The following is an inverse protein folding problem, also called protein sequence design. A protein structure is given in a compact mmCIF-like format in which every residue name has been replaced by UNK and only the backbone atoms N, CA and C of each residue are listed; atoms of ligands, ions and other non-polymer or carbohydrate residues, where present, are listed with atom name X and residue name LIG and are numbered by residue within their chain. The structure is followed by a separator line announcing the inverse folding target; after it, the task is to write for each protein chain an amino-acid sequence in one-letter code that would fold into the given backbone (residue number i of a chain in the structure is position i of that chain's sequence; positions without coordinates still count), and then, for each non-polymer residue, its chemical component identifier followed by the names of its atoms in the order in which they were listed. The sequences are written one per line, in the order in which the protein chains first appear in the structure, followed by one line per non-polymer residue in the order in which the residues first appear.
data_IF_959642703026
#
_entry.id   IF_959642703026
#
_cell.length_a   1.000
_cell.length_b   1.000
_cell.length_c   1.000
_cell.angle_alpha   90.00
_cell.angle_beta   90.00
_cell.angle_gamma   90.00
#
_symmetry.space_group_name_H-M   'P 1'
#
loop_
_entity.id
_entity.type
_entity.pdbx_description
1 polymer ?
#
# COMPACT_ATOMS: atom_id res chain seq x y z
N UNK A 1 29.54 -0.02 -28.31
CA UNK A 1 28.26 -0.55 -29.07
C UNK A 1 27.02 -0.42 -28.21
N UNK A 2 27.04 -1.36 -27.57
CA UNK A 2 25.89 -1.75 -27.33
C UNK A 2 25.35 -0.71 -25.74
N UNK A 3 26.77 -0.41 -24.85
CA UNK A 3 26.35 0.62 -23.96
C UNK A 3 25.87 1.79 -24.80
N UNK A 4 26.74 1.81 -25.71
CA UNK A 4 26.43 3.48 -26.00
C UNK A 4 25.12 3.63 -26.79
N UNK A 5 24.58 2.49 -27.03
CA UNK A 5 23.61 3.01 -27.84
C UNK A 5 21.73 2.52 -26.87
N UNK A 6 22.39 1.60 -25.63
CA UNK A 6 21.69 1.80 -24.43
C UNK A 6 21.28 3.22 -23.94
N UNK A 7 22.95 4.18 -23.61
CA UNK A 7 22.62 5.41 -23.13
C UNK A 7 22.04 6.25 -24.10
N UNK A 8 21.81 6.14 -25.29
CA UNK A 8 21.03 6.81 -26.46
C UNK A 8 19.65 6.67 -26.50
N UNK A 9 19.49 5.64 -25.97
CA UNK A 9 17.63 5.42 -25.87
C UNK A 9 17.27 4.99 -24.74
N UNK A 10 17.73 5.10 -23.59
CA UNK A 10 17.15 4.63 -22.02
C UNK A 10 16.75 6.16 -21.74
N UNK A 11 15.31 5.88 -21.15
CA UNK A 11 14.95 6.61 -21.36
C UNK A 11 15.42 7.75 -19.60
N UNK A 12 15.56 8.78 -19.39
CA UNK A 12 15.93 10.08 -18.55
C UNK A 12 15.13 9.68 -17.47
N UNK A 13 15.03 9.89 -16.26
CA UNK A 13 14.31 10.12 -15.10
C UNK A 13 13.12 11.00 -15.47
N UNK A 14 12.18 10.73 -15.60
CA UNK A 14 10.93 12.12 -15.90
C UNK A 14 10.21 12.63 -14.71
N UNK A 15 9.61 13.76 -14.74
CA UNK A 15 8.96 14.57 -13.49
C UNK A 15 7.88 13.58 -13.00
N UNK A 16 7.44 14.31 -11.66
CA UNK A 16 6.68 13.25 -10.83
C UNK A 16 5.61 14.18 -10.64
N UNK A 17 4.09 14.32 -10.38
CA UNK A 17 3.30 15.04 -9.87
C UNK A 17 3.34 15.01 -8.80
N UNK A 18 2.93 15.84 -7.91
CA UNK A 18 2.79 16.34 -6.69
C UNK A 18 1.63 17.37 -6.34
N UNK A 19 1.43 17.36 -4.92
CA UNK A 19 0.36 18.92 -4.51
C UNK A 19 1.10 20.10 -4.93
N UNK A 20 2.54 20.08 -5.35
CA UNK A 20 3.14 21.71 -5.86
C UNK A 20 3.36 21.69 -6.95
N UNK A 21 2.38 21.10 -7.67
CA UNK A 21 2.50 20.66 -9.75
C UNK A 21 3.98 19.52 -9.42
N UNK A 22 4.22 19.60 -10.80
CA UNK A 22 5.10 18.37 -11.65
C UNK A 22 6.96 19.25 -10.89
N UNK A 23 7.61 18.15 -10.18
CA UNK A 23 8.49 17.78 -9.66
C UNK A 23 9.62 17.20 -10.59
N UNK A 24 10.53 18.16 -11.46
CA UNK A 24 11.26 17.74 -12.33
C UNK A 24 12.71 17.07 -11.57
N UNK A 25 13.16 15.74 -11.77
CA UNK A 25 14.72 15.34 -11.30
C UNK A 25 16.16 16.17 -10.96
N UNK A 26 15.85 17.30 -11.66
CA UNK A 26 16.54 18.09 -11.94
C UNK A 26 16.64 19.70 -10.62
N UNK A 27 15.30 19.59 -9.73
CA UNK A 27 15.15 20.04 -8.85
C UNK A 27 16.50 20.10 -7.52
N UNK A 28 16.73 20.78 -7.26
CA UNK A 28 17.75 20.72 -6.20
C UNK A 28 17.69 19.83 -4.68
N UNK A 29 16.65 20.36 -4.43
CA UNK A 29 15.85 19.39 -2.96
C UNK A 29 15.51 18.34 -3.36
N UNK A 30 16.19 17.80 -2.09
CA UNK A 30 15.82 15.78 -2.11
C UNK A 30 14.41 15.35 -2.05
N UNK A 31 13.96 15.00 -2.90
CA UNK A 31 12.57 14.39 -3.23
C UNK A 31 13.32 12.63 -3.08
N UNK A 32 12.06 12.00 -2.57
CA UNK A 32 12.08 10.54 -2.42
C UNK A 32 10.54 9.49 -2.04
N UNK A 33 9.84 9.02 -2.46
CA UNK A 33 8.67 8.27 -2.78
C UNK A 33 8.98 6.80 -2.60
N UNK A 34 8.45 6.48 -1.64
CA UNK A 34 8.27 4.85 -0.71
C UNK A 34 7.47 4.20 -1.85
N UNK A 35 7.98 3.08 -2.50
CA UNK A 35 7.03 2.43 -3.69
C UNK A 35 6.72 1.20 -3.25
N UNK A 36 7.30 0.75 -2.23
CA UNK A 36 7.91 -0.69 -2.16
C UNK A 36 8.21 -1.19 -0.40
N UNK A 37 7.72 -1.72 0.43
CA UNK A 37 8.02 -2.42 1.81
C UNK A 37 7.88 -3.73 1.22
N UNK A 38 9.21 -4.33 1.88
CA UNK A 38 9.57 -5.61 2.12
C UNK A 38 9.59 -6.00 3.42
N UNK A 39 9.32 -7.27 3.91
CA UNK A 39 9.59 -7.94 5.41
C UNK A 39 10.02 -9.29 5.14
N UNK A 40 10.98 -9.54 6.16
CA UNK A 40 11.44 -11.44 6.34
C UNK A 40 12.21 -11.43 4.77
N UNK A 41 13.23 -10.31 4.28
CA UNK A 41 13.95 -11.00 2.72
C UNK A 41 15.51 -11.87 3.79
N UNK A 42 15.41 -11.89 4.90
CA UNK A 42 16.26 -12.65 5.34
C UNK A 42 15.61 -13.63 6.41
N UNK A 43 15.30 -14.89 6.08
CA UNK A 43 14.49 -15.53 7.60
C UNK A 43 15.40 -15.79 8.79
N UNK A 44 16.65 -15.45 9.22
CA UNK A 44 17.69 -15.39 10.36
C UNK A 44 17.09 -13.51 10.80
N UNK A 45 17.13 -12.87 9.72
CA UNK A 45 16.62 -11.58 10.70
C UNK A 45 15.45 -10.59 9.96
N UNK A 46 14.49 -10.85 10.87
CA UNK A 46 13.17 -10.05 10.61
C UNK A 46 13.48 -8.19 10.41
N UNK A 47 14.00 -8.44 8.92
CA UNK A 47 13.92 -7.13 8.59
C UNK A 47 13.02 -6.51 7.92
N UNK A 48 12.79 -4.93 8.07
CA UNK A 48 11.99 -4.93 7.59
C UNK A 48 12.62 -3.54 6.23
N UNK A 49 12.21 -3.39 5.07
CA UNK A 49 13.51 -2.97 4.45
C UNK A 49 12.04 -1.99 3.11
N UNK A 50 12.22 -0.14 3.52
CA UNK A 50 11.49 0.37 2.75
C UNK A 50 12.48 0.89 1.31
N UNK A 51 11.62 0.45 0.19
CA UNK A 51 12.41 1.05 -1.00
C UNK A 51 11.51 2.21 -1.42
N UNK A 52 12.81 3.11 -1.79
CA UNK A 52 12.50 4.40 -1.88
C UNK A 52 13.04 5.20 -3.41
N UNK A 53 12.69 5.52 -4.03
CA UNK A 53 12.60 6.11 -5.19
C UNK A 53 13.63 7.38 -5.40
N UNK A 54 14.51 7.74 -5.54
CA UNK A 54 14.73 9.34 -5.58
C UNK A 54 14.57 9.84 -6.67
N UNK A 55 13.63 11.04 -6.44
CA UNK A 55 13.12 11.66 -7.21
C UNK A 55 13.55 13.10 -7.94
N UNK A 56 14.13 13.43 -6.54
CA UNK A 56 14.76 15.05 -6.93
C UNK A 56 16.07 15.02 -6.34
N UNK A 57 16.73 16.15 -6.25
CA UNK A 57 18.01 15.99 -5.83
C UNK A 57 19.19 15.24 -5.48
N UNK A 58 19.64 15.19 -4.46
CA UNK A 58 20.57 14.28 -4.24
C UNK A 58 20.82 13.70 -2.79
N UNK A 59 20.26 12.13 -2.62
CA UNK A 59 20.53 11.43 -1.35
C UNK A 59 21.90 11.28 -1.01
N UNK A 60 22.14 11.80 0.19
CA UNK A 60 22.92 11.79 1.15
C UNK A 60 23.00 10.78 2.56
N UNK A 61 23.72 9.83 2.66
CA UNK A 61 23.43 9.20 3.78
C UNK A 61 23.60 9.89 5.28
N UNK A 62 22.76 9.44 6.19
CA UNK A 62 22.98 9.97 7.20
C UNK A 62 21.73 10.89 7.31
N UNK A 63 20.97 11.59 5.89
CA UNK A 63 20.75 12.98 5.91
C UNK A 63 19.22 13.27 6.66
N UNK A 64 18.67 14.38 6.95
CA UNK A 64 17.57 14.55 7.90
C UNK A 64 16.75 15.12 6.85
N UNK A 65 15.60 14.10 6.84
CA UNK A 65 14.31 14.65 5.59
C UNK A 65 12.92 14.89 6.65
N UNK A 66 12.41 15.61 5.73
CA UNK A 66 10.64 15.60 6.25
C UNK A 66 10.18 14.25 5.76
N UNK A 67 8.70 13.86 6.51
CA UNK A 67 8.04 12.66 6.50
C UNK A 67 6.66 13.05 6.04
N UNK A 68 5.93 13.62 4.68
CA UNK A 68 5.11 14.10 4.51
C UNK A 68 4.21 13.98 5.36
N UNK A 69 3.57 12.11 5.38
CA UNK A 69 2.27 11.78 6.04
C UNK A 69 2.57 12.09 7.47
N UNK A 70 3.25 11.81 8.38
CA UNK A 70 3.56 12.38 9.36
C UNK A 70 3.78 13.56 10.28
N UNK A 71 4.59 14.57 9.69
CA UNK A 71 5.45 15.91 9.76
C UNK A 71 6.22 15.67 10.78
N UNK A 72 7.21 14.73 10.61
CA UNK A 72 8.07 14.41 11.74
C UNK A 72 9.68 14.48 10.75
N UNK A 73 10.48 14.55 11.19
CA UNK A 73 11.74 14.56 10.47
C UNK A 73 12.45 13.19 10.75
N UNK A 74 12.76 12.28 10.22
CA UNK A 74 13.49 11.51 9.94
C UNK A 74 14.58 11.12 9.24
N UNK A 75 15.87 10.49 10.08
CA UNK A 75 17.11 10.56 10.15
C UNK A 75 17.25 9.26 8.82
N UNK A 76 17.73 9.13 7.62
CA UNK A 76 17.72 8.54 7.04
C UNK A 76 19.05 7.75 6.90
N UNK A 77 19.26 6.76 7.58
CA UNK A 77 20.53 5.75 8.58
C UNK A 77 20.52 4.42 7.67
N UNK A 78 21.80 3.87 7.54
CA UNK A 78 21.87 2.89 7.52
C UNK A 78 21.72 1.81 5.68
N UNK A 79 21.89 3.37 4.65
CA UNK A 79 21.23 3.02 3.70
C UNK A 79 21.64 2.10 2.57
N UNK A 80 20.92 1.30 1.30
CA UNK A 80 21.71 -0.18 1.13
C UNK A 80 21.40 -0.16 -0.50
N UNK A 81 22.38 -0.06 -1.18
CA UNK A 81 21.91 -0.14 -2.72
C UNK A 81 21.91 -2.10 -2.67
N UNK A 82 20.82 -2.24 -3.15
CA UNK A 82 20.09 -3.94 -3.04
C UNK A 82 20.41 -4.63 -4.64
N UNK A 83 21.32 -5.00 -4.81
CA UNK A 83 21.37 -5.79 -6.27
C UNK A 83 21.81 -7.33 -6.23
N UNK A 84 20.42 -7.83 -6.17
CA UNK A 84 20.25 -9.37 -6.60
C UNK A 84 20.01 -9.60 -4.67
N UNK A 85 21.00 -10.53 -4.45
CA UNK A 85 20.99 -10.77 -2.93
C UNK A 85 22.22 -10.57 -2.52
N UNK A 86 23.02 -9.17 -2.66
CA UNK A 86 23.98 -8.59 -1.70
C UNK A 86 23.28 -7.17 -1.78
N UNK A 87 23.83 -7.21 -0.19
CA UNK A 87 23.17 -5.42 0.20
C UNK A 87 24.84 -4.90 0.67
N UNK A 88 24.90 -3.46 -0.44
CA UNK A 88 26.16 -2.64 -0.08
C UNK A 88 25.46 -1.69 0.66
N UNK A 89 26.37 -0.84 0.95
CA UNK A 89 26.47 0.05 1.61
C UNK A 89 26.09 1.38 0.62
N UNK A 90 25.25 2.08 0.99
CA UNK A 90 25.65 3.14 0.02
C UNK A 90 25.60 4.71 0.33
N UNK A 91 26.42 5.29 0.37
CA UNK A 91 27.12 6.89 0.85
C UNK A 91 25.69 8.16 0.40
N UNK A 92 25.50 7.71 -1.53
CA UNK A 92 24.75 9.01 -2.43
C UNK A 92 23.87 8.16 -3.36
N UNK A 93 22.99 9.10 -3.82
CA UNK A 93 22.02 8.65 -4.54
C UNK A 93 21.81 9.52 -5.36
N UNK A 94 21.21 9.58 -6.95
CA UNK A 94 20.54 10.52 -7.42
C UNK A 94 19.00 10.10 -8.07
N UNK A 95 18.32 10.94 -8.88
CA UNK A 95 16.72 10.74 -9.32
C UNK A 95 17.22 9.68 -9.80
N UNK A 96 15.85 8.74 -10.05
CA UNK A 96 15.79 7.60 -11.02
C UNK A 96 16.63 6.65 -10.02
N UNK A 97 17.24 6.93 -9.09
CA UNK A 97 18.19 5.15 -8.02
C UNK A 97 17.49 4.97 -7.30
N UNK A 98 17.32 3.86 -6.52
CA UNK A 98 16.26 3.05 -5.63
C UNK A 98 17.10 2.71 -4.74
N UNK A 99 16.98 3.35 -3.04
CA UNK A 99 17.41 2.71 -2.13
C UNK A 99 16.81 2.32 -1.12
N UNK A 100 17.18 0.94 -0.57
CA UNK A 100 16.40 0.52 0.50
C UNK A 100 16.84 1.11 2.15
N UNK A 101 15.91 1.26 2.72
CA UNK A 101 16.31 1.40 4.13
C UNK A 101 15.54 1.01 5.25
N UNK A 102 16.21 0.53 5.80
CA UNK A 102 15.82 -0.72 7.46
C UNK A 102 14.23 0.50 7.84
N UNK A 103 13.25 0.16 8.11
CA UNK A 103 11.62 0.39 8.95
C UNK A 103 11.47 0.07 9.79
N UNK A 104 11.56 0.23 10.66
CA UNK A 104 11.09 -0.24 11.87
C UNK A 104 9.49 0.05 12.28
N UNK A 105 8.92 0.34 10.58
CA UNK A 105 7.40 1.03 11.09
C UNK A 105 6.93 2.05 10.48
N UNK A 106 8.42 3.02 10.20
CA UNK A 106 8.25 4.81 9.96
C UNK A 106 7.57 4.97 8.55
N UNK A 107 7.70 4.05 7.80
CA UNK A 107 7.23 4.62 6.37
C UNK A 107 6.42 3.25 5.63
N UNK A 108 5.39 3.65 5.02
CA UNK A 108 4.07 3.24 4.65
C UNK A 108 4.56 3.25 2.97
N UNK A 109 3.95 2.23 1.85
CA UNK A 109 3.82 2.62 0.40
C UNK A 109 3.38 3.76 0.43
N UNK A 110 3.77 4.54 -0.29
CA UNK A 110 2.80 5.53 -1.06
C UNK A 110 3.33 7.06 -0.19
N UNK A 111 4.33 7.02 0.62
CA UNK A 111 5.19 7.97 1.50
C UNK A 111 6.14 9.04 0.55
N UNK A 112 5.77 9.98 1.03
CA UNK A 112 6.84 10.75 0.42
C UNK A 112 7.72 11.42 1.36
N UNK A 113 9.00 11.57 1.17
CA UNK A 113 9.99 12.23 2.20
C UNK A 113 10.58 13.28 1.67
N UNK A 114 10.49 14.50 1.96
CA UNK A 114 11.39 15.45 1.48
C UNK A 114 12.38 16.33 2.23
N UNK A 115 13.20 17.45 1.40
CA UNK A 115 13.77 18.42 2.00
C UNK A 115 12.87 19.54 1.11
N UNK A 116 13.48 21.22 2.11
CA UNK A 116 12.62 22.02 1.15
C UNK A 116 11.21 22.30 1.70
N UNK A 117 10.53 22.88 0.47
CA UNK A 117 9.31 23.12 0.59
C UNK A 117 8.37 21.30 1.16
N UNK A 118 7.03 21.74 1.64
CA UNK A 118 6.51 20.05 1.75
C UNK A 118 5.47 20.20 0.47
N UNK A 119 5.68 19.28 0.26
CA UNK A 119 4.94 18.42 -0.75
C UNK A 119 4.78 17.39 -0.64
N UNK A 120 3.39 16.63 -1.25
CA UNK A 120 3.45 15.22 -1.56
C UNK A 120 2.96 14.45 -2.67
N UNK A 121 3.87 13.57 -2.96
CA UNK A 121 3.43 12.81 -4.30
C UNK A 121 2.26 12.40 -4.53
N UNK A 122 1.67 12.13 -5.67
CA UNK A 122 0.40 11.09 -5.87
C UNK A 122 0.46 9.78 -5.75
N UNK A 123 -0.09 9.20 -4.61
CA UNK A 123 0.26 7.64 -4.32
C UNK A 123 -0.19 6.78 -5.73
N UNK A 124 0.30 5.48 -4.78
CA UNK A 124 -0.12 4.46 -6.25
C UNK A 124 -1.39 4.16 -6.12
N UNK A 125 -1.83 4.15 -7.24
CA UNK A 125 -3.21 4.12 -7.32
C UNK A 125 -3.88 2.23 -6.60
N UNK A 126 -4.80 2.06 -6.08
CA UNK A 126 -5.16 0.88 -5.54
C UNK A 126 -6.48 0.40 -6.01
N UNK A 127 -6.07 -0.56 -7.62
CA UNK A 127 -7.56 -0.93 -8.31
C UNK A 127 -8.30 -1.59 -7.48
N UNK A 128 -9.83 -1.82 -7.86
CA UNK A 128 -10.41 -2.59 -7.29
C UNK A 128 -10.39 -4.30 -7.67
N UNK A 129 -10.96 -4.95 -6.29
CA UNK A 129 -10.13 -6.38 -6.25
C UNK A 129 -11.65 -6.85 -6.67
N UNK A 130 -11.61 -7.83 -7.16
CA UNK A 130 -12.28 -9.36 -8.61
C UNK A 130 -12.54 -10.11 -7.26
N UNK A 131 -11.98 -10.47 -6.82
CA UNK A 131 -11.89 -11.64 -5.68
C UNK A 131 -12.19 -11.35 -4.61
N UNK A 132 -12.93 -11.95 -3.20
CA UNK A 132 -13.19 -11.59 -2.06
C UNK A 132 -13.16 -13.25 -1.39
N UNK A 133 -12.45 -13.23 -0.24
CA UNK A 133 -12.60 -14.40 0.51
C UNK A 133 -12.19 -13.90 1.98
N UNK A 134 -12.81 -15.05 3.17
CA UNK A 134 -12.95 -14.60 4.60
C UNK A 134 -11.10 -15.32 5.04
N UNK A 135 -10.76 -14.81 5.33
CA UNK A 135 -8.76 -15.70 5.71
C UNK A 135 -9.07 -15.94 7.32
N UNK A 136 -9.05 -17.25 7.52
CA UNK A 136 -9.74 -17.50 8.79
C UNK A 136 -8.33 -18.80 9.54
N UNK A 137 -8.23 -18.64 10.69
CA UNK A 137 -7.26 -19.52 11.42
C UNK A 137 -7.87 -20.28 12.29
N UNK A 138 -7.71 -21.85 11.79
CA UNK A 138 -8.37 -22.37 12.40
C UNK A 138 -7.34 -23.26 14.01
N UNK A 139 -6.48 -22.06 14.37
CA UNK A 139 -5.63 -22.62 15.24
C UNK A 139 -5.42 -21.73 16.33
N UNK A 140 -6.90 -21.72 17.30
CA UNK A 140 -6.66 -19.96 17.91
C UNK A 140 -5.48 -19.83 18.68
N UNK A 141 -4.42 -20.80 18.98
CA UNK A 141 -2.91 -20.83 19.73
C UNK A 141 -1.94 -20.22 18.94
N UNK A 142 -2.19 -20.05 17.44
CA UNK A 142 -1.47 -19.18 16.63
C UNK A 142 -2.03 -18.29 16.33
N UNK A 143 -3.01 -17.39 17.17
CA UNK A 143 -3.56 -15.79 16.98
C UNK A 143 -2.94 -14.65 17.04
N UNK A 144 -1.51 -14.93 17.97
CA UNK A 144 -0.41 -13.64 17.40
C UNK A 144 -0.34 -13.68 16.24
N UNK A 145 0.93 -15.35 15.63
CA UNK A 145 1.50 -15.13 14.35
C UNK A 145 0.76 -14.90 13.29
N UNK A 146 -0.48 -15.15 13.36
CA UNK A 146 -1.68 -14.90 11.85
C UNK A 146 -1.75 -13.60 11.78
N UNK A 147 -2.44 -12.99 13.30
CA UNK A 147 -2.28 -11.37 13.23
C UNK A 147 -0.71 -10.86 12.80
N UNK A 148 0.00 -11.02 13.22
CA UNK A 148 1.37 -10.12 12.51
C UNK A 148 1.70 -10.99 11.54
N UNK A 149 1.13 -11.62 10.89
CA UNK A 149 1.49 -12.38 9.44
C UNK A 149 0.60 -11.32 8.16
N UNK A 150 -0.70 -11.40 8.76
CA UNK A 150 -1.22 -10.55 8.36
C UNK A 150 -1.17 -8.93 7.58
N UNK A 151 -1.08 -8.20 8.86
CA UNK A 151 -0.29 -6.78 9.43
C UNK A 151 0.37 -6.57 8.44
N UNK A 152 1.53 -7.49 8.44
CA UNK A 152 2.73 -7.38 7.70
C UNK A 152 2.64 -7.74 6.36
N UNK A 153 2.19 -8.29 5.73
CA UNK A 153 1.59 -8.69 4.23
C UNK A 153 0.83 -7.78 3.52
N UNK A 154 -0.26 -6.70 4.79
CA UNK A 154 -0.72 -6.15 4.27
C UNK A 154 0.02 -4.83 3.83
N UNK A 155 0.76 -4.48 4.62
CA UNK A 155 2.13 -3.18 4.76
C UNK A 155 3.03 -3.48 3.58
N UNK A 156 3.09 -4.83 3.09
CA UNK A 156 3.83 -5.16 1.82
C UNK A 156 2.99 -4.89 0.47
N UNK A 157 1.73 -4.62 0.40
CA UNK A 157 0.92 -4.52 -0.20
C UNK A 157 0.27 -5.76 -1.01
N UNK A 158 0.81 -7.07 -0.32
CA UNK A 158 0.92 -8.27 -1.11
C UNK A 158 -0.64 -8.68 -1.76
N UNK A 159 -1.81 -8.10 -0.49
CA UNK A 159 -3.08 -8.24 -1.29
C UNK A 159 -4.24 -7.01 -0.37
N UNK A 160 -4.89 -6.95 -0.84
CA UNK A 160 -5.90 -6.01 -0.30
C UNK A 160 -6.44 -6.31 1.31
N UNK A 161 -6.40 -6.03 2.01
CA UNK A 161 -7.44 -6.58 3.52
C UNK A 161 -8.32 -5.32 3.93
N UNK A 162 -9.43 -5.90 3.82
CA UNK A 162 -10.88 -5.57 4.41
C UNK A 162 -11.32 -5.73 6.01
N UNK A 163 -11.83 -5.58 6.35
CA UNK A 163 -12.19 -5.96 7.43
C UNK A 163 -13.95 -5.43 7.36
N UNK A 164 -14.95 -6.48 8.13
CA UNK A 164 -16.29 -6.37 8.39
C UNK A 164 -16.84 -4.95 8.88
N UNK A 165 -18.08 -3.87 8.58
CA UNK A 165 -18.17 -2.62 9.24
C UNK A 165 -18.87 -3.42 10.17
N UNK A 166 -18.91 -4.63 10.83
CA UNK A 166 -19.82 -5.28 12.30
C UNK A 166 -18.68 -5.47 12.94
N UNK A 167 -18.69 -4.88 13.88
CA UNK A 167 -17.18 -4.94 15.06
C UNK A 167 -17.35 -6.35 15.21
N UNK A 168 -18.17 -6.97 15.62
CA UNK A 168 -18.54 -8.70 16.17
C UNK A 168 -17.94 -8.99 14.70
N UNK A 169 -17.53 -8.94 13.20
CA UNK A 169 -16.80 -9.81 12.81
C UNK A 169 -15.82 -9.02 12.42
N UNK A 170 -14.53 -9.82 13.13
CA UNK A 170 -13.26 -9.46 13.36
C UNK A 170 -12.37 -9.93 12.06
N UNK A 171 -12.74 -11.35 11.48
CA UNK A 171 -12.23 -12.14 10.10
C UNK A 171 -11.62 -10.67 8.81
N UNK A 172 -10.62 -10.77 8.84
CA UNK A 172 -10.24 -10.39 7.85
C UNK A 172 -10.61 -10.76 6.42
N UNK A 173 -11.02 -9.97 5.27
CA UNK A 173 -11.32 -10.47 4.15
C UNK A 173 -10.02 -10.29 3.14
N UNK A 174 -9.56 -11.43 2.71
CA UNK A 174 -8.59 -10.98 1.49
C UNK A 174 -9.94 -10.49 0.04
N UNK A 175 -8.91 -9.13 0.00
CA UNK A 175 -9.46 -8.98 -1.70
C UNK A 175 -8.01 -8.90 -2.55
N UNK A 176 -8.32 -9.38 -3.98
CA UNK A 176 -7.49 -9.71 -4.91
C UNK A 176 -8.02 -9.06 -6.22
N UNK A 177 -6.92 -9.28 -7.17
CA UNK A 177 -7.53 -9.39 -8.57
C UNK A 177 -7.34 -10.90 -9.36
N UNK A 178 -5.95 -11.45 -8.61
CA UNK A 178 -6.27 -13.18 -9.07
C UNK A 178 -5.95 -13.72 -7.75
N UNK A 179 -6.56 -15.25 -8.07
CA UNK A 179 -5.90 -16.27 -7.56
C UNK A 179 -5.08 -16.66 -6.97
N UNK A 180 -3.74 -16.26 -7.83
CA UNK A 180 -2.56 -16.29 -7.50
C UNK A 180 -2.53 -15.37 -6.21
N UNK A 181 -2.46 -14.44 -5.83
CA UNK A 181 -2.33 -13.50 -4.30
C UNK A 181 -3.11 -14.25 -3.55
N UNK A 182 -3.97 -15.34 -3.48
CA UNK A 182 -4.49 -15.62 -2.39
C UNK A 182 -3.97 -16.79 -2.20
N UNK A 183 -2.78 -17.33 -3.34
CA UNK A 183 -2.23 -18.67 -2.76
C UNK A 183 -0.51 -18.29 -2.48
N UNK A 184 -0.67 -16.86 -2.52
CA UNK A 184 1.09 -16.63 -2.08
C UNK A 184 0.88 -16.14 -0.42
N UNK A 185 0.11 -15.47 -0.24
CA UNK A 185 -0.34 -15.15 1.18
C UNK A 185 -0.52 -16.37 1.94
N UNK A 186 -1.01 -17.41 1.24
CA UNK A 186 -1.29 -18.65 2.54
C UNK A 186 -0.42 -19.33 2.21
N UNK A 187 0.47 -19.19 1.49
CA UNK A 187 2.01 -20.08 1.07
C UNK A 187 2.82 -18.97 2.47
N UNK A 188 2.78 -17.90 2.37
CA UNK A 188 3.86 -16.84 2.99
C UNK A 188 3.15 -17.22 5.14
N UNK A 189 2.40 -17.26 4.68
CA UNK A 189 1.57 -17.13 6.39
C UNK A 189 1.78 -18.79 7.09
N UNK A 190 1.89 -19.70 5.93
CA UNK A 190 2.57 -20.92 6.60
C UNK A 190 3.94 -21.13 6.79
N UNK A 191 4.77 -20.56 5.57
CA UNK A 191 6.32 -20.57 5.68
C UNK A 191 6.52 -19.46 6.66
N UNK A 192 6.19 -18.41 6.91
CA UNK A 192 7.45 -17.02 7.73
C UNK A 192 6.71 -17.48 8.88
N UNK A 193 5.33 -17.43 8.74
CA UNK A 193 4.77 -17.25 10.21
C UNK A 193 4.26 -18.58 10.96
N UNK A 194 4.13 -19.93 10.58
CA UNK A 194 4.14 -20.80 11.01
C UNK A 194 2.48 -21.33 10.94
N UNK A 195 1.67 -20.87 10.29
CA UNK A 195 0.24 -20.54 10.56
C UNK A 195 -0.83 -21.10 8.92
N UNK A 196 -1.23 -22.10 9.34
CA UNK A 196 -2.27 -22.97 8.56
C UNK A 196 -3.38 -21.55 8.39
N UNK A 197 -3.89 -21.45 7.31
CA UNK A 197 -5.18 -20.80 7.06
C UNK A 197 -6.53 -21.44 5.68
N UNK A 198 -7.25 -21.22 6.13
CA UNK A 198 -8.80 -21.23 5.16
C UNK A 198 -9.32 -20.51 4.69
N UNK A 199 -9.34 -20.51 3.37
CA UNK A 199 -10.05 -19.36 2.63
C UNK A 199 -11.31 -19.70 2.75
N UNK A 200 -12.57 -19.13 2.97
CA UNK A 200 -13.81 -18.68 2.58
C UNK A 200 -14.34 -18.39 1.54
N UNK A 201 -14.48 -18.12 0.26
CA UNK A 201 -14.75 -17.67 -0.80
C UNK A 201 -16.21 -16.82 -0.46
N UNK A 202 -16.33 -15.09 -1.21
CA UNK A 202 -17.09 -14.36 -0.58
C UNK A 202 -18.16 -14.31 -2.18
N UNK A 203 -19.80 -14.21 -2.11
CA UNK A 203 -19.71 -14.30 -3.22
C UNK A 203 -19.76 -12.80 -3.89
N UNK A 204 -18.76 -11.83 -3.64
CA UNK A 204 -19.02 -10.76 -4.12
C UNK A 204 -17.62 -10.44 -5.69
N UNK A 205 -18.14 -9.69 -6.66
CA UNK A 205 -16.88 -9.69 -7.90
C UNK A 205 -16.33 -8.46 -8.04
N UNK A 206 -17.40 -7.59 -7.08
CA UNK A 206 -16.96 -5.63 -7.40
C UNK A 206 -16.78 -5.09 -6.14
N UNK A 207 -15.92 -4.32 -5.87
CA UNK A 207 -15.60 -3.44 -4.63
C UNK A 207 -15.54 -1.79 -5.65
N UNK A 208 -16.79 -1.35 -4.24
CA UNK A 208 -16.70 0.21 -4.98
C UNK A 208 -16.33 1.24 -3.41
N UNK A 209 -15.60 2.18 -3.80
CA UNK A 209 -15.24 3.45 -2.40
C UNK A 209 -16.48 4.32 -2.45
N UNK A 210 -16.56 4.60 -1.23
CA UNK A 210 -17.66 5.70 -1.30
C UNK A 210 -16.81 7.12 -1.01
N UNK A 211 -17.04 8.06 -2.21
CA UNK A 211 -16.74 9.61 -1.57
C UNK A 211 -17.73 10.39 -0.61
N UNK A 212 -16.68 10.74 0.16
CA UNK A 212 -17.66 11.36 1.21
C UNK A 212 -17.58 10.82 2.28
N UNK A 213 -16.94 9.38 2.65
CA UNK A 213 -16.66 8.77 3.17
C UNK A 213 -18.06 7.92 4.32
N UNK A 214 -17.68 7.76 5.50
CA UNK A 214 -18.92 7.18 6.37
C UNK A 214 -20.15 8.32 6.10
N UNK A 215 -19.89 9.41 6.33
CA UNK A 215 -21.05 10.53 6.36
C UNK A 215 -21.66 10.39 5.33
N UNK A 216 -21.39 10.26 3.93
CA UNK A 216 -22.11 10.25 2.50
C UNK A 216 -22.30 8.79 2.72
N UNK A 217 -22.31 8.01 3.04
CA UNK A 217 -23.03 6.58 3.45
C UNK A 217 -23.89 6.61 4.58
N UNK A 218 -23.90 7.18 5.93
CA UNK A 218 -24.93 7.30 6.63
C UNK A 218 -26.02 8.22 5.72
N UNK A 219 -25.72 8.91 5.70
CA UNK A 219 -27.02 10.01 4.90
C UNK A 219 -27.71 9.32 3.79
N UNK A 220 -26.87 8.20 2.92
CA UNK A 220 -27.88 7.24 1.90
C UNK A 220 -28.42 6.23 2.73
N UNK A 221 -28.50 6.09 3.95
CA UNK A 221 -29.11 4.97 4.75
C UNK A 221 -28.96 3.28 4.18
N UNK A 222 -30.30 3.02 4.44
CA UNK A 222 -29.97 1.95 4.19
C UNK A 222 -29.59 1.17 2.85
N UNK A 223 -28.66 0.74 2.69
CA UNK A 223 -28.31 -0.02 1.13
C UNK A 223 -28.82 -1.31 0.89
N UNK A 224 -29.41 -1.49 -0.45
CA UNK A 224 -29.95 -3.49 -0.38
C UNK A 224 -28.81 -3.65 -1.78
N UNK A 225 -28.62 -5.36 -1.38
CA UNK A 225 -27.91 -6.05 -2.29
C UNK A 225 -26.09 -5.54 -2.49
N UNK A 226 -25.70 -4.64 -1.09
CA UNK A 226 -24.34 -4.64 -1.19
C UNK A 226 -23.74 -4.81 0.46
N UNK A 227 -22.82 -5.04 0.57
CA UNK A 227 -22.07 -5.61 1.93
C UNK A 227 -21.11 -4.20 2.18
N UNK A 228 -21.17 -3.21 3.53
CA UNK A 228 -20.40 -2.60 3.39
C UNK A 228 -19.38 -3.25 4.30
N UNK A 229 -17.79 -2.91 4.00
CA UNK A 229 -16.63 -3.10 4.58
C UNK A 229 -15.85 -1.81 4.92
N UNK A 230 -15.24 -2.13 5.81
CA UNK A 230 -13.82 -1.00 5.95
C UNK A 230 -12.19 -1.44 5.04
N UNK A 231 -11.68 -0.85 4.58
CA UNK A 231 -10.38 -0.96 3.93
C UNK A 231 -9.45 -0.71 5.21
N UNK A 232 -8.10 -1.01 4.84
CA UNK A 232 -6.73 -1.01 5.82
C UNK A 232 -6.98 0.37 6.04
N UNK A 233 -7.39 1.74 5.83
CA UNK A 233 -7.25 2.82 6.19
C UNK A 233 -8.98 2.87 6.63
N UNK A 234 -9.54 2.47 6.99
CA UNK A 234 -10.73 2.87 7.56
C UNK A 234 -11.93 3.32 7.15
N UNK A 235 -11.77 3.34 5.71
CA UNK A 235 -13.00 3.80 4.63
C UNK A 235 -13.64 3.11 4.36
N UNK A 236 -14.91 3.27 4.10
CA UNK A 236 -16.17 2.71 3.36
C UNK A 236 -15.92 1.94 2.05
N UNK A 237 -16.07 0.85 2.06
CA UNK A 237 -16.12 -0.01 0.60
C UNK A 237 -17.44 -0.34 0.34
N UNK A 238 -18.02 -0.65 -0.52
CA UNK A 238 -19.27 -1.31 -0.63
C UNK A 238 -18.51 -2.64 -1.39
N UNK A 239 -19.18 -3.89 -1.44
CA UNK A 239 -18.90 -5.29 -2.18
C UNK A 239 -20.29 -4.95 -3.04
N UNK A 240 -20.08 -5.81 -4.34
CA UNK A 240 -21.34 -6.06 -4.81
C UNK A 240 -20.79 -7.36 -5.81
N UNK A 241 -21.96 -8.52 -5.53
CA UNK A 241 -22.05 -9.44 -6.88
C UNK A 241 -21.69 -9.45 -8.03
N UNK A 242 -22.16 -7.68 -8.45
CA UNK A 242 -21.71 -8.06 -9.85
C UNK A 242 -22.00 -6.36 -10.46
N UNK A 243 -21.47 -5.84 -11.71
CA UNK A 243 -21.37 -4.40 -11.82
C UNK A 243 -22.80 -4.27 -11.90
N UNK A 244 -23.68 -5.06 -12.39
CA UNK A 244 -25.24 -4.25 -12.43
C UNK A 244 -25.74 -3.67 -10.88
N UNK A 245 -25.48 -5.13 -9.71
CA UNK A 245 -26.03 -4.27 -8.58
C UNK A 245 -25.51 -2.60 -8.06
N UNK A 246 -24.38 -2.38 -8.53
CA UNK A 246 -23.63 -1.12 -8.90
C UNK A 246 -24.51 0.05 -9.80
N UNK A 247 -24.66 0.12 -10.50
CA UNK A 247 -25.55 0.98 -11.56
C UNK A 247 -27.09 0.93 -11.10
N UNK A 248 -27.71 -0.27 -10.31
CA UNK A 248 -29.03 0.03 -9.10
C UNK A 248 -28.79 1.20 -7.83
N UNK A 249 -27.73 1.10 -7.47
CA UNK A 249 -27.49 1.66 -6.24
C UNK A 249 -26.80 3.06 -6.37
N UNK A 250 -26.09 3.60 -7.83
CA UNK A 250 -26.23 4.55 -8.15
C UNK A 250 -26.91 5.43 -9.06
N UNK A 251 -28.60 4.76 -9.34
CA UNK A 251 -29.98 5.00 -9.89
C UNK A 251 -30.73 5.35 -8.44
N UNK A 252 -30.66 4.58 -7.53
CA UNK A 252 -31.65 4.65 -6.32
C UNK A 252 -31.27 5.87 -5.43
N UNK A 253 -29.79 5.78 -5.53
CA UNK A 253 -29.58 6.82 -4.36
C UNK A 253 -27.95 7.53 -5.63
N UNK A 254 -28.65 8.64 -6.33
CA UNK A 254 -27.89 9.53 -6.99
C UNK A 254 -26.58 10.54 -6.87
N UNK A 255 -26.76 10.86 -4.85
CA UNK A 255 -25.92 11.64 -4.17
C UNK A 255 -24.56 10.77 -3.65
N UNK A 256 -25.23 9.41 -3.92
CA UNK A 256 -24.07 8.50 -3.90
C UNK A 256 -22.50 8.35 -4.55
N UNK A 257 -21.99 9.07 -4.64
CA UNK A 257 -20.78 9.09 -5.93
C UNK A 257 -19.58 7.59 -5.24
N UNK A 258 -19.13 7.02 -5.87
CA UNK A 258 -18.78 5.64 -6.35
C UNK A 258 -18.32 5.45 -6.62
N UNK A 259 -16.85 5.20 -6.47
CA UNK A 259 -15.26 4.99 -6.92
C UNK A 259 -14.60 3.93 -7.25
N UNK A 260 -14.38 3.37 -8.66
CA UNK A 260 -13.48 1.97 -8.78
C UNK A 260 -12.42 1.85 -8.16
N UNK A 261 -11.14 2.93 -7.90
CA UNK A 261 -10.09 3.17 -7.30
C UNK A 261 -9.97 3.83 -5.98
N UNK A 262 -9.44 3.08 -4.85
CA UNK A 262 -9.24 4.11 -3.49
C UNK A 262 -8.86 5.32 -3.33
N UNK A 263 -9.49 6.03 -2.92
CA UNK A 263 -8.87 7.44 -2.94
C UNK A 263 -7.19 7.82 -1.97
N UNK A 264 -6.66 8.67 -2.90
CA UNK A 264 -5.12 8.20 -2.51
C UNK A 264 -5.41 8.88 -0.88
N UNK A 265 -4.69 8.01 -0.06
CA UNK A 265 -4.52 8.17 1.52
C UNK A 265 -3.51 9.51 1.52
N UNK A 266 -3.77 10.60 1.35
CA UNK A 266 -2.80 11.60 1.97
C UNK A 266 -3.01 11.76 3.60
N UNK A 267 -1.88 11.56 4.03
CA UNK A 267 -2.25 11.66 5.93
C UNK A 267 -2.65 10.74 6.70
N UNK A 268 -3.24 10.02 6.10
CA UNK A 268 -3.96 8.65 7.14
C UNK A 268 -3.30 8.00 7.69
N UNK A 269 -3.80 7.38 9.03
CA UNK A 269 -2.92 6.37 9.83
C UNK A 269 -3.71 4.80 9.29
N UNK A 270 -3.24 4.17 9.10
CA UNK A 270 -3.32 2.60 9.10
C UNK A 270 -4.16 2.18 10.26
N UNK A 271 -5.48 1.74 10.31
CA UNK A 271 -5.95 1.87 11.41
C UNK A 271 -5.42 -0.04 11.81
N UNK A 272 -4.96 0.17 12.94
CA UNK A 272 -4.39 -1.21 13.80
C UNK A 272 -5.24 -2.46 13.77
N UNK A 273 -4.72 -3.53 13.74
CA UNK A 273 -5.93 -4.84 13.93
C UNK A 273 -6.23 -5.02 15.12
#
# INVERSE_FOLDING_TARGET
LFLDAFLDYALKPGARSSTQGDIEPTTEDFTGFVFKLQVNMDPKHRDRVAFIRVCSGKFEKDMVVNHARSGKNVRLSHPQKLFAQGRESLDEAFPGDVIGLNNPGVFAIGDTIYQGQKLEYEGIPCFSPELFAFLRNPNPSKFKQFHKGVTELREEGAVQIMFSADEAKRDPILAAVGQLQFEVVQFRLQNEYNVDTRLEPLPYSVARWVEGGWEALEKAGRLFNTTTVKDSWGRPVLLFRNEWNVGQIEADHPELKLRNTAPVAAGQQVEDL
#
